data_IF_905198491164
#
_entry.id   IF_905198491164
#
_cell.length_a   1.000
_cell.length_b   1.000
_cell.length_c   1.000
_cell.angle_alpha   90.00
_cell.angle_beta   90.00
_cell.angle_gamma   90.00
#
_symmetry.space_group_name_H-M   'P 1'
#
loop_
_entity.id
_entity.type
_entity.pdbx_description
1 polymer ?
#
# COMPACT_ATOMS: atom_id res chain seq x y z
N UNK A 1 -4.18 -14.80 -33.32
CA UNK A 1 -4.43 -15.24 -32.23
C UNK A 1 -3.23 -15.18 -31.31
N UNK A 2 -3.46 -13.44 -30.73
CA UNK A 2 -2.43 -13.12 -29.76
C UNK A 2 -2.64 -13.80 -28.43
N UNK A 3 -1.16 -14.87 -27.74
CA UNK A 3 -1.50 -15.23 -26.85
C UNK A 3 -0.85 -13.96 -25.90
N UNK A 4 -1.27 -13.36 -25.27
CA UNK A 4 -0.65 -12.10 -24.64
C UNK A 4 -0.40 -12.58 -22.98
N UNK A 5 1.38 -12.73 -23.34
CA UNK A 5 1.82 -13.29 -21.73
C UNK A 5 1.95 -11.66 -21.18
N UNK A 6 1.29 -11.61 -20.23
CA UNK A 6 1.05 -10.40 -19.57
C UNK A 6 2.60 -10.28 -18.51
N UNK A 7 2.98 -9.35 -18.31
CA UNK A 7 4.32 -9.64 -17.52
C UNK A 7 4.15 -9.30 -16.14
N UNK A 8 4.67 -9.88 -15.66
CA UNK A 8 4.12 -9.61 -13.48
C UNK A 8 3.88 -8.61 -13.15
N UNK A 9 4.99 -8.13 -13.76
CA UNK A 9 4.87 -6.50 -13.30
C UNK A 9 3.38 -5.79 -13.77
N UNK A 10 2.85 -6.10 -14.67
CA UNK A 10 1.23 -5.51 -14.82
C UNK A 10 0.16 -6.10 -13.85
N UNK A 11 0.34 -7.75 -14.04
CA UNK A 11 -0.43 -7.75 -12.47
C UNK A 11 -0.80 -7.75 -10.93
N UNK A 12 0.84 -7.42 -10.79
CA UNK A 12 1.31 -6.57 -9.17
C UNK A 12 0.62 -5.21 -9.72
N UNK A 13 0.60 -4.58 -10.64
CA UNK A 13 0.10 -3.00 -10.69
C UNK A 13 -1.54 -3.19 -10.19
N UNK A 14 -2.39 -3.65 -10.94
CA UNK A 14 -3.93 -4.05 -11.04
C UNK A 14 -3.67 -4.55 -9.74
N UNK A 15 -3.06 -5.53 -8.85
CA UNK A 15 -3.42 -5.93 -7.94
C UNK A 15 -3.11 -4.81 -6.55
N UNK A 16 -1.86 -4.24 -6.87
CA UNK A 16 -1.68 -2.86 -5.87
C UNK A 16 -2.82 -1.97 -6.32
N UNK A 17 -3.57 -1.61 -7.21
CA UNK A 17 -4.50 -0.45 -7.54
C UNK A 17 -5.29 -0.77 -7.10
N UNK A 18 -5.97 -2.00 -7.18
CA UNK A 18 -7.02 -2.95 -6.13
C UNK A 18 -7.02 -2.63 -4.96
N UNK A 19 -6.36 -2.76 -4.11
CA UNK A 19 -6.07 -2.55 -2.98
C UNK A 19 -5.76 -1.07 -2.35
N UNK A 20 -5.44 -0.52 -3.04
CA UNK A 20 -5.54 1.32 -2.33
C UNK A 20 -6.88 2.09 -2.49
N UNK A 21 -7.57 1.11 -3.88
CA UNK A 21 -9.00 2.53 -4.20
C UNK A 21 -9.95 1.44 -3.54
N UNK A 22 -9.77 -0.03 -3.35
CA UNK A 22 -11.29 -0.55 -2.90
C UNK A 22 -10.94 -1.46 -1.30
N UNK A 23 -9.96 -2.26 -1.47
CA UNK A 23 -10.12 -2.80 -0.07
C UNK A 23 -9.51 -1.65 1.14
N UNK A 24 -8.76 -0.91 1.05
CA UNK A 24 -8.25 -0.38 2.04
C UNK A 24 -9.70 0.62 2.09
N UNK A 25 -9.91 1.14 1.22
CA UNK A 25 -11.45 2.28 2.04
C UNK A 25 -12.50 1.22 2.49
N UNK A 26 -12.62 -0.08 2.10
CA UNK A 26 -13.76 -1.09 2.06
C UNK A 26 -13.49 -1.31 4.07
N UNK A 27 -12.01 -1.94 4.06
CA UNK A 27 -11.64 -2.31 5.71
C UNK A 27 -12.10 -0.78 6.28
N UNK A 28 -11.56 0.43 6.35
CA UNK A 28 -11.70 2.02 6.97
C UNK A 28 -12.97 1.71 7.51
N UNK A 29 -14.01 1.59 6.44
CA UNK A 29 -15.27 2.41 6.78
C UNK A 29 -16.16 1.05 7.52
N UNK A 30 -15.59 -0.20 7.07
CA UNK A 30 -16.24 -1.76 7.84
C UNK A 30 -15.92 -1.01 9.42
N UNK A 31 -14.51 -0.73 9.58
CA UNK A 31 -14.08 -0.87 11.32
C UNK A 31 -14.08 -1.46 12.32
N UNK A 32 -14.37 -3.25 11.79
CA UNK A 32 -14.06 -4.22 12.48
C UNK A 32 -12.43 -4.88 12.77
N UNK A 33 -11.30 -4.51 11.79
CA UNK A 33 -10.02 -4.63 11.84
C UNK A 33 -8.79 -3.43 11.82
N UNK A 34 -9.16 -2.39 12.62
CA UNK A 34 -8.93 -1.15 13.14
C UNK A 34 -8.39 -0.53 11.69
N UNK A 35 -7.21 0.84 11.44
CA UNK A 35 -7.26 1.61 10.56
C UNK A 35 -6.15 1.40 9.93
N UNK A 36 -6.54 0.85 8.37
CA UNK A 36 -5.66 0.30 7.67
C UNK A 36 -5.18 1.35 6.13
N UNK A 37 -3.81 1.57 6.30
CA UNK A 37 -2.92 2.17 5.60
C UNK A 37 -2.12 1.66 4.28
N UNK A 38 -2.02 2.31 3.34
CA UNK A 38 -1.04 1.27 1.67
C UNK A 38 0.57 2.54 2.11
N UNK A 39 1.00 1.57 2.66
CA UNK A 39 2.50 1.85 2.05
C UNK A 39 3.32 0.89 0.61
N UNK A 40 4.02 1.53 -0.32
CA UNK A 40 4.73 0.73 -0.80
C UNK A 40 6.39 0.91 -0.88
N UNK A 41 6.91 0.08 -0.54
CA UNK A 41 8.53 0.13 -0.86
C UNK A 41 9.04 -0.33 -2.32
N UNK A 42 9.65 1.44 -2.36
CA UNK A 42 10.55 1.42 -3.98
C UNK A 42 11.65 0.77 -3.67
N UNK A 43 12.81 0.95 -3.05
CA UNK A 43 14.18 0.86 -2.58
C UNK A 43 14.02 -0.14 -1.12
N UNK A 44 14.73 -1.57 -1.47
CA UNK A 44 14.65 -2.13 -0.83
C UNK A 44 15.89 -1.93 0.58
N UNK A 45 16.79 -0.89 0.58
CA UNK A 45 17.62 -0.49 1.43
C UNK A 45 17.36 0.58 2.22
N UNK A 46 16.66 1.44 1.94
CA UNK A 46 15.55 2.00 2.76
C UNK A 46 14.49 1.94 3.26
N UNK A 47 13.96 0.51 3.10
CA UNK A 47 12.51 0.47 3.61
C UNK A 47 12.54 0.31 4.96
N UNK A 48 13.33 0.21 5.85
CA UNK A 48 13.51 0.41 7.19
C UNK A 48 13.24 1.61 7.91
N UNK A 49 13.94 2.73 7.04
CA UNK A 49 13.59 4.41 7.67
C UNK A 49 12.46 4.65 7.21
N UNK A 50 11.36 4.14 5.69
CA UNK A 50 11.43 5.18 5.10
C UNK A 50 9.16 4.43 5.89
N UNK A 51 9.73 3.14 6.13
CA UNK A 51 8.40 2.74 7.11
C UNK A 51 8.00 2.86 8.39
N UNK A 52 9.83 3.41 9.30
CA UNK A 52 8.96 4.03 10.27
C UNK A 52 8.70 5.25 10.11
N UNK A 53 9.24 6.24 9.27
CA UNK A 53 8.89 7.25 8.80
C UNK A 53 7.19 7.58 8.72
N UNK A 54 6.83 6.32 7.90
CA UNK A 54 5.33 6.44 7.18
C UNK A 54 4.52 6.40 8.29
N UNK A 55 5.10 5.33 9.38
CA UNK A 55 4.01 5.06 10.69
C UNK A 55 3.84 6.11 11.42
N UNK A 56 4.96 6.98 11.87
CA UNK A 56 5.53 8.18 12.83
C UNK A 56 4.39 9.37 12.33
N UNK A 57 4.58 9.34 10.96
CA UNK A 57 3.20 10.13 10.31
C UNK A 57 1.83 9.64 10.30
N UNK A 58 1.58 8.57 10.01
CA UNK A 58 0.07 7.86 10.36
C UNK A 58 0.02 8.53 12.02
N UNK A 59 1.18 8.28 12.63
CA UNK A 59 0.57 8.32 14.48
C UNK A 59 -0.07 10.09 14.92
N UNK A 60 0.35 10.70 13.98
CA UNK A 60 0.01 12.38 14.22
C UNK A 60 1.28 12.90 15.07
N UNK A 61 2.39 12.13 15.13
CA UNK A 61 3.50 12.65 15.91
C UNK A 61 4.08 13.67 14.77
N UNK A 62 3.18 14.73 14.51
CA UNK A 62 4.28 15.91 14.12
C UNK A 62 4.74 16.79 14.87
N UNK A 63 6.00 16.88 14.95
CA UNK A 63 6.85 17.21 15.74
C UNK A 63 6.44 18.33 16.35
N UNK A 64 6.13 18.18 18.00
CA UNK A 64 6.21 19.78 18.33
C UNK A 64 6.89 19.83 18.91
#
# INVERSE_FOLDING_TARGET
>A
MAIGISSREEESGASVATARSTWIPAVNRLGMFGRWAFFEIRDPWTCQKEVRQYVSSLRGESAA
#
